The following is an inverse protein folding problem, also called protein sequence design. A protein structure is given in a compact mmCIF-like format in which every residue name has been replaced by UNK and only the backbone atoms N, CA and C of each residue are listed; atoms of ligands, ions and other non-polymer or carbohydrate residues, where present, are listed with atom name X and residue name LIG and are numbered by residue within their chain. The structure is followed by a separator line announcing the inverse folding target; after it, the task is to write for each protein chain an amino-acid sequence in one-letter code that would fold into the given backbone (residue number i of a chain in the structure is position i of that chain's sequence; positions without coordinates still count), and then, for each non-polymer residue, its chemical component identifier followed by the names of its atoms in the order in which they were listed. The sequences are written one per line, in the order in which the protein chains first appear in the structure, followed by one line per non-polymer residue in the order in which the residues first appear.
data_IF_734916985916
#
_entry.id   IF_734916985916
#
_cell.length_a   1.000
_cell.length_b   1.000
_cell.length_c   1.000
_cell.angle_alpha   90.00
_cell.angle_beta   90.00
_cell.angle_gamma   90.00
#
_symmetry.space_group_name_H-M   'P 1'
#
loop_
_entity.id
_entity.type
_entity.pdbx_description
1 polymer ?
#
# COMPACT_ATOMS: atom_id res chain seq x y z
N UNK A 1 15.67 -6.99 -14.75
CA UNK A 1 14.45 -7.05 -14.22
C UNK A 1 13.19 -6.62 -14.67
N UNK A 2 12.22 -6.38 -15.53
CA UNK A 2 11.28 -5.36 -15.43
C UNK A 2 10.75 -4.89 -14.49
N UNK A 3 10.79 -3.37 -14.33
CA UNK A 3 10.12 -2.39 -13.37
C UNK A 3 9.14 -2.79 -12.98
N UNK A 4 8.12 -2.38 -12.15
CA UNK A 4 6.89 -2.34 -11.84
C UNK A 4 6.19 -1.67 -12.47
N UNK A 5 6.72 -0.41 -12.64
CA UNK A 5 5.97 0.50 -13.48
C UNK A 5 5.27 0.07 -14.78
N UNK A 6 6.86 -0.57 -15.60
CA UNK A 6 6.82 -1.44 -17.23
C UNK A 6 5.37 -2.33 -16.76
N UNK A 7 5.51 -2.85 -15.91
CA UNK A 7 4.76 -4.30 -15.31
C UNK A 7 3.20 -3.84 -15.40
N UNK A 8 3.17 -2.62 -14.33
CA UNK A 8 1.69 -2.45 -13.86
C UNK A 8 1.31 -1.42 -15.71
N UNK A 9 2.06 -0.78 -16.24
CA UNK A 9 2.04 -0.05 -17.36
C UNK A 9 1.22 -1.28 -18.59
N UNK A 10 1.76 -2.20 -18.78
CA UNK A 10 1.66 -3.36 -19.44
C UNK A 10 0.18 -3.95 -19.15
N UNK A 11 -0.04 -4.64 -18.27
CA UNK A 11 -1.04 -4.89 -17.09
C UNK A 11 -2.20 -3.99 -17.99
N UNK A 12 -1.95 -2.60 -17.35
CA UNK A 12 -2.93 -1.41 -17.87
C UNK A 12 -3.20 -1.62 -19.76
N UNK A 13 -2.52 -2.02 -20.31
CA UNK A 13 -2.64 -1.72 -21.97
C UNK A 13 -3.47 -2.86 -22.28
N UNK A 14 -2.93 -4.20 -21.48
CA UNK A 14 -3.10 -5.60 -22.03
C UNK A 14 -4.85 -5.26 -21.74
N UNK A 15 -4.79 -5.26 -20.49
CA UNK A 15 -6.73 -4.79 -19.83
C UNK A 15 -7.17 -3.75 -20.96
N UNK A 16 -7.01 -2.55 -21.34
CA UNK A 16 -7.80 -1.37 -21.68
C UNK A 16 -8.02 -2.14 -23.22
N UNK A 17 -7.25 -3.15 -24.01
CA UNK A 17 -7.40 -3.79 -25.31
C UNK A 17 -9.14 -5.12 -24.63
N UNK A 18 -8.59 -6.16 -23.94
CA UNK A 18 -9.06 -6.99 -23.05
C UNK A 18 -10.86 -6.06 -22.83
N UNK A 19 -10.91 -4.93 -22.30
CA UNK A 19 -12.29 -4.11 -21.85
C UNK A 19 -12.71 -3.83 -23.17
N UNK A 20 -12.30 -3.10 -24.32
CA UNK A 20 -12.84 -3.02 -25.44
C UNK A 20 -13.44 -3.97 -26.28
N UNK A 21 -13.01 -5.93 -25.76
CA UNK A 21 -13.75 -6.86 -26.50
C UNK A 21 -14.66 -7.58 -25.53
N UNK A 22 -15.20 -6.55 -24.18
CA UNK A 22 -15.93 -6.91 -23.52
C UNK A 22 -17.29 -6.37 -23.78
N UNK A 23 -18.21 -7.09 -23.50
CA UNK A 23 -19.66 -6.79 -23.74
C UNK A 23 -20.17 -6.23 -22.27
N UNK A 24 -19.96 -5.29 -22.07
CA UNK A 24 -20.30 -4.70 -20.35
C UNK A 24 -21.90 -4.40 -21.06
N UNK A 25 -22.68 -4.30 -21.61
CA UNK A 25 -24.05 -4.08 -21.97
C UNK A 25 -24.52 -5.02 -21.58
N UNK A 26 -24.39 -6.28 -21.78
CA UNK A 26 -24.91 -7.60 -21.40
C UNK A 26 -24.64 -7.70 -19.75
N UNK A 27 -26.08 -7.77 -19.40
CA UNK A 27 -26.37 -8.10 -17.84
C UNK A 27 -25.73 -9.18 -17.13
N UNK A 28 -25.33 -10.70 -17.53
CA UNK A 28 -24.47 -11.45 -17.01
C UNK A 28 -23.02 -11.22 -17.70
N UNK A 29 -22.48 -10.71 -18.27
CA UNK A 29 -21.28 -10.09 -18.11
C UNK A 29 -20.70 -9.69 -17.08
N UNK A 30 -21.46 -8.26 -16.93
CA UNK A 30 -21.66 -7.27 -15.83
C UNK A 30 -21.65 -8.19 -15.17
N UNK A 31 -22.69 -8.56 -14.64
CA UNK A 31 -22.49 -9.57 -13.24
C UNK A 31 -21.49 -10.73 -12.88
N UNK A 32 -20.67 -10.96 -14.07
CA UNK A 32 -19.78 -11.71 -13.56
C UNK A 32 -18.14 -10.76 -13.51
N UNK A 33 -18.25 -9.51 -14.35
CA UNK A 33 -17.66 -9.08 -13.68
C UNK A 33 -17.30 -7.83 -12.36
N UNK A 34 -18.48 -8.11 -12.01
CA UNK A 34 -19.07 -7.68 -10.79
C UNK A 34 -18.56 -8.51 -9.24
N UNK A 35 -18.81 -9.80 -9.85
CA UNK A 35 -18.66 -10.91 -9.17
C UNK A 35 -16.90 -11.35 -8.94
N UNK A 36 -16.33 -11.30 -10.13
CA UNK A 36 -14.65 -10.96 -10.12
C UNK A 36 -13.73 -9.89 -9.04
N UNK A 37 -14.75 -8.71 -9.41
CA UNK A 37 -14.03 -7.24 -8.54
C UNK A 37 -14.20 -7.67 -6.77
N UNK A 38 -16.08 -8.56 -6.42
CA UNK A 38 -15.69 -8.53 -5.41
C UNK A 38 -15.33 -10.03 -4.81
N UNK A 39 -14.81 -10.87 -5.60
CA UNK A 39 -14.07 -11.82 -4.81
C UNK A 39 -12.17 -11.20 -4.95
N UNK A 40 -11.99 -10.70 -5.76
CA UNK A 40 -10.75 -9.82 -5.94
C UNK A 40 -10.36 -9.24 -4.37
N UNK A 41 -11.52 -8.68 -4.17
CA UNK A 41 -11.60 -7.74 -2.63
C UNK A 41 -11.71 -8.23 -1.53
N UNK A 42 -12.26 -9.71 -1.49
CA UNK A 42 -12.61 -10.42 -0.07
C UNK A 42 -11.24 -11.16 -0.46
N UNK A 43 -9.91 -11.39 -1.35
CA UNK A 43 -8.92 -12.19 -1.07
C UNK A 43 -7.79 -11.34 -0.44
N UNK A 44 -8.25 -10.00 -1.21
CA UNK A 44 -7.04 -8.63 -0.67
C UNK A 44 -7.52 -8.57 1.13
N UNK A 45 -8.82 -8.84 1.41
CA UNK A 45 -9.12 -8.61 2.63
C UNK A 45 -8.99 -9.83 3.64
N UNK A 46 -9.44 -10.88 3.23
CA UNK A 46 -8.33 -12.37 3.87
C UNK A 46 -6.47 -12.36 3.83
N UNK A 47 -6.01 -12.17 2.95
CA UNK A 47 -4.80 -11.95 3.15
C UNK A 47 -4.17 -10.47 3.91
N UNK A 48 -4.56 -9.71 4.00
CA UNK A 48 -4.30 -8.70 5.08
C UNK A 48 -4.97 -8.72 6.61
N UNK A 49 -6.03 -9.73 6.37
CA UNK A 49 -6.38 -10.31 8.20
C UNK A 49 -5.18 -11.22 8.40
N UNK A 50 -4.98 -12.18 7.64
CA UNK A 50 -3.80 -13.36 7.90
C UNK A 50 -2.81 -12.89 8.21
N UNK A 51 -2.10 -12.05 7.24
CA UNK A 51 -0.81 -10.97 7.59
C UNK A 51 -1.03 -10.36 9.00
N UNK A 52 -2.26 -9.55 9.55
CA UNK A 52 -2.16 -9.35 10.87
C UNK A 52 -1.89 -10.28 12.12
N UNK A 53 -2.33 -11.20 11.69
CA UNK A 53 -2.44 -12.68 12.64
C UNK A 53 -1.12 -13.21 12.82
N UNK A 54 -0.45 -12.96 11.40
CA UNK A 54 1.37 -13.06 11.40
C UNK A 54 2.20 -12.64 11.88
N UNK A 55 2.29 -11.14 12.12
CA UNK A 55 2.68 -9.94 12.37
C UNK A 55 2.20 -10.20 14.30
N UNK A 56 1.11 -10.15 14.50
CA UNK A 56 0.74 -10.61 16.03
C UNK A 56 1.77 -11.81 16.51
N UNK A 57 1.58 -12.94 16.10
CA UNK A 57 1.86 -13.85 16.33
C UNK A 57 3.73 -13.86 16.64
N UNK A 58 4.36 -13.32 15.44
CA UNK A 58 5.63 -13.23 15.71
C UNK A 58 6.34 -12.30 16.82
N UNK A 59 5.77 -11.38 16.97
CA UNK A 59 5.94 -10.32 18.30
C UNK A 59 7.35 -9.84 18.26
N UNK A 60 7.82 -9.78 16.76
CA UNK A 60 9.34 -8.91 16.93
C UNK A 60 9.15 -7.70 17.12
N UNK A 61 9.83 -7.26 18.72
CA UNK A 61 10.05 -6.12 19.44
C UNK A 61 11.05 -5.39 19.08
N UNK A 62 12.14 -5.96 18.13
CA UNK A 62 13.19 -5.15 17.61
C UNK A 62 13.37 -3.83 17.66
N UNK A 63 14.03 -3.09 18.80
CA UNK A 63 13.32 -1.47 18.05
C UNK A 63 13.92 -1.27 16.68
N UNK A 64 13.03 0.09 16.55
CA UNK A 64 13.37 0.31 14.86
C UNK A 64 13.26 1.94 15.31
N UNK A 65 14.22 2.82 14.43
CA UNK A 65 14.42 4.50 14.56
C UNK A 65 14.19 4.41 12.88
N UNK A 66 13.58 5.55 13.00
CA UNK A 66 13.49 6.38 11.16
C UNK A 66 12.58 7.72 11.66
N UNK A 67 12.93 8.47 10.26
CA UNK A 67 12.57 9.51 10.23
C UNK A 67 11.30 9.50 9.68
N UNK A 68 10.40 10.25 9.71
CA UNK A 68 8.73 10.25 8.81
C UNK A 68 9.18 11.55 7.98
N UNK A 69 9.02 11.78 7.08
CA UNK A 69 9.08 12.68 6.02
C UNK A 69 7.49 13.67 6.11
N UNK A 70 7.88 14.77 6.55
CA UNK A 70 6.76 15.66 6.43
C UNK A 70 5.74 15.46 5.57
N UNK A 71 4.16 15.92 5.63
CA UNK A 71 3.08 15.85 4.57
C UNK A 71 3.77 16.52 3.77
N UNK A 72 3.41 16.09 2.27
CA UNK A 72 3.57 16.59 1.35
C UNK A 72 2.39 18.40 1.66
N UNK A 73 3.31 19.17 1.49
CA UNK A 73 2.57 20.15 1.18
C UNK A 73 2.53 20.90 3.07
N UNK A 74 3.24 20.75 3.84
CA UNK A 74 3.15 20.80 5.38
C UNK A 74 4.58 21.81 5.68
N UNK A 75 4.44 22.68 6.49
CA UNK A 75 5.77 23.20 6.88
C UNK A 75 6.27 22.43 8.29
N UNK A 76 5.91 21.32 8.53
CA UNK A 76 6.30 20.31 9.70
C UNK A 76 7.38 19.99 9.64
N UNK A 77 8.94 19.54 10.58
CA UNK A 77 9.90 19.00 10.60
C UNK A 77 9.58 17.71 10.71
N UNK A 78 10.63 17.13 9.74
CA UNK A 78 10.83 15.62 9.81
C UNK A 78 10.30 14.77 10.97
N UNK A 79 9.99 13.90 11.63
CA UNK A 79 9.76 13.34 12.61
C UNK A 79 10.60 11.93 13.07
N UNK A 80 11.07 12.24 13.83
CA UNK A 80 11.76 10.96 14.44
C UNK A 80 10.69 10.02 15.38
N UNK A 81 10.89 9.12 14.53
CA UNK A 81 9.92 7.99 14.84
C UNK A 81 10.69 6.93 16.11
N UNK A 82 11.26 6.41 17.13
CA UNK A 82 11.28 5.52 17.50
C UNK A 82 9.86 4.61 18.36
N UNK A 83 9.67 3.20 17.29
CA UNK A 83 9.07 2.08 17.68
C UNK A 83 9.60 0.77 17.57
N UNK A 84 8.79 -0.20 17.28
CA UNK A 84 9.04 -1.82 17.35
C UNK A 84 9.00 -2.33 16.15
N UNK A 85 9.31 -3.34 15.32
CA UNK A 85 9.10 -3.84 14.28
C UNK A 85 7.61 -4.40 14.01
N UNK A 86 7.32 -5.21 14.85
CA UNK A 86 5.75 -5.87 14.79
C UNK A 86 5.15 -3.78 14.55
N UNK A 87 5.24 -2.77 15.59
CA UNK A 87 4.17 -1.76 15.56
C UNK A 87 4.57 -1.37 14.39
N UNK A 88 5.75 -1.01 13.89
CA UNK A 88 5.57 -0.47 11.88
C UNK A 88 4.86 -1.52 11.25
N UNK A 89 4.97 -2.69 11.02
CA UNK A 89 4.47 -3.28 10.56
C UNK A 89 2.70 -3.37 10.99
N UNK A 90 2.05 -3.08 11.81
CA UNK A 90 1.13 -3.30 11.96
C UNK A 90 0.55 -1.62 11.61
N UNK A 91 1.44 -0.76 11.56
CA UNK A 91 1.19 0.65 11.34
C UNK A 91 0.71 0.58 9.60
N UNK A 92 1.67 -0.18 9.22
CA UNK A 92 1.94 -0.51 7.85
C UNK A 92 0.69 -0.96 6.90
N UNK A 93 0.83 -2.13 7.43
CA UNK A 93 -0.75 -2.84 7.55
C UNK A 93 -2.10 -1.78 7.75
N UNK A 94 -2.37 -1.21 8.83
CA UNK A 94 -3.06 -0.25 8.77
C UNK A 94 -3.65 0.31 7.83
N UNK A 95 -2.61 1.04 7.10
CA UNK A 95 -2.43 2.07 5.93
C UNK A 95 -2.64 1.74 4.73
N UNK A 96 -2.17 0.17 4.62
CA UNK A 96 -2.95 -0.58 3.34
C UNK A 96 -4.67 -1.22 3.18
N UNK A 97 -4.75 -1.55 4.35
CA UNK A 97 -6.36 -2.30 4.63
C UNK A 97 -7.01 -0.27 4.29
N UNK A 98 -7.12 0.95 4.52
CA UNK A 98 -7.71 1.94 4.98
C UNK A 98 -7.21 2.60 3.27
N UNK A 99 -6.23 2.07 2.82
CA UNK A 99 -6.17 2.93 1.24
C UNK A 99 -7.30 1.82 0.24
N UNK A 100 -6.60 0.63 0.78
CA UNK A 100 -8.12 -0.51 -0.33
C UNK A 100 -9.88 -0.13 0.62
N UNK A 101 -9.97 0.28 1.73
CA UNK A 101 -11.43 1.04 1.69
C UNK A 101 -11.79 1.89 1.15
N UNK A 102 -10.83 2.75 0.84
CA UNK A 102 -10.98 4.33 -0.08
C UNK A 102 -11.04 3.77 -1.14
N UNK A 103 -10.55 2.76 -1.73
CA UNK A 103 -10.47 2.26 -3.13
C UNK A 103 -11.70 1.73 -3.46
N UNK A 104 -12.33 0.77 -2.78
CA UNK A 104 -13.46 -0.03 -3.07
C UNK A 104 -14.46 1.37 -2.51
N UNK A 105 -14.56 1.83 -1.72
CA UNK A 105 -15.16 3.34 -1.52
C UNK A 105 -15.71 3.95 -2.66
N UNK A 106 -14.36 4.36 -3.21
CA UNK A 106 -14.61 5.07 -4.42
C UNK A 106 -14.96 4.64 -5.46
N UNK A 107 -14.33 3.34 -6.06
CA UNK A 107 -15.48 2.48 -6.99
C UNK A 107 -16.89 2.28 -6.73
N UNK A 108 -16.95 1.92 -5.95
CA UNK A 108 -18.45 1.95 -5.25
C UNK A 108 -19.58 2.88 -6.08
N UNK A 109 -19.08 3.93 -5.92
CA UNK A 109 -19.54 5.44 -6.15
C UNK A 109 -19.39 5.60 -7.73
N UNK A 110 -17.95 5.23 -7.87
CA UNK A 110 -17.99 5.39 -9.65
C UNK A 110 -18.62 4.28 -10.70
N UNK A 111 -18.87 3.43 -9.96
CA UNK A 111 -19.54 2.17 -10.32
C UNK A 111 -21.22 2.10 -10.70
N UNK A 112 -21.76 2.47 -9.53
CA UNK A 112 -23.13 2.40 -8.40
C UNK A 112 -24.15 3.71 -9.22
N UNK A 113 -23.19 5.06 -9.10
CA UNK A 113 -23.89 6.04 -8.90
C UNK A 113 -23.74 6.37 -10.74
N UNK A 114 -22.01 6.31 -11.14
CA UNK A 114 -21.74 7.01 -12.20
C UNK A 114 -21.89 5.87 -13.64
N UNK A 115 -22.19 4.31 -13.00
CA UNK A 115 -21.83 3.74 -14.10
C UNK A 115 -20.98 3.30 -14.95
N UNK A 116 -20.25 3.71 -14.15
CA UNK A 116 -18.58 3.29 -14.93
C UNK A 116 -17.89 2.36 -14.94
N UNK A 117 -18.19 1.12 -15.89
CA UNK A 117 -17.79 0.03 -15.59
C UNK A 117 -16.46 -0.64 -16.00
N UNK A 118 -15.81 0.40 -17.34
CA UNK A 118 -14.71 -0.13 -17.62
C UNK A 118 -13.21 -0.18 -16.36
N UNK A 119 -14.01 0.76 -15.28
CA UNK A 119 -12.24 0.46 -14.15
C UNK A 119 -12.29 -0.25 -13.40
N UNK A 120 -13.68 -1.40 -13.52
CA UNK A 120 -13.56 -2.64 -12.24
C UNK A 120 -12.77 -3.92 -12.97
N UNK A 121 -12.52 -4.25 -14.16
CA UNK A 121 -11.61 -5.19 -14.11
C UNK A 121 -10.25 -4.86 -14.08
N UNK A 122 -9.54 -4.10 -14.28
CA UNK A 122 -8.61 -3.31 -13.53
C UNK A 122 -8.75 -3.21 -12.38
N UNK A 123 -9.39 -2.71 -11.59
CA UNK A 123 -9.65 -2.51 -10.20
C UNK A 123 -9.82 -3.95 -9.31
N UNK A 124 -10.06 -4.73 -10.20
CA UNK A 124 -9.62 -6.35 -10.07
C UNK A 124 -8.38 -7.07 -9.39
N UNK A 125 -7.33 -6.87 -10.82
CA UNK A 125 -6.63 -7.46 -10.88
C UNK A 125 -4.78 -6.50 -10.32
N UNK A 126 -5.24 -5.20 -10.92
CA UNK A 126 -4.28 -4.29 -9.78
C UNK A 126 -3.99 -4.34 -8.65
N UNK A 127 -4.98 -3.78 -7.79
CA UNK A 127 -4.66 -4.18 -6.09
C UNK A 127 -4.49 -5.51 -5.93
N UNK A 128 -4.96 -6.15 -6.43
CA UNK A 128 -4.65 -7.68 -5.73
C UNK A 128 -3.25 -8.07 -6.23
N UNK A 129 -2.57 -7.58 -6.97
CA UNK A 129 -1.11 -7.82 -7.79
C UNK A 129 -0.61 -7.05 -6.95
N UNK A 130 -1.09 -5.79 -6.55
CA UNK A 130 0.07 -4.73 -5.48
C UNK A 130 -0.11 -5.59 -3.93
N UNK A 131 -1.32 -6.30 -3.86
CA UNK A 131 -1.38 -7.12 -2.29
C UNK A 131 -0.30 -8.40 -2.02
N UNK A 132 -0.42 -8.93 -3.30
CA UNK A 132 0.78 -10.23 -2.78
C UNK A 132 2.26 -9.83 -3.11
N UNK A 133 2.11 -8.42 -3.72
CA UNK A 133 3.71 -7.77 -4.08
C UNK A 133 4.23 -6.91 -2.54
N UNK A 134 3.50 -6.92 -1.72
CA UNK A 134 3.48 -6.04 -0.34
C UNK A 134 4.39 -6.21 0.30
N UNK A 135 5.34 -5.97 0.54
CA UNK A 135 6.44 -5.84 1.58
C UNK A 135 5.80 -6.84 2.66
N UNK A 136 4.65 -6.71 3.31
CA UNK A 136 4.21 -7.33 4.29
C UNK A 136 3.86 -8.37 3.84
N UNK A 137 3.30 -8.53 3.10
CA UNK A 137 2.49 -10.20 2.31
C UNK A 137 3.91 -10.63 2.30
N UNK A 138 4.98 -10.47 1.62
CA UNK A 138 6.13 -11.04 1.38
C UNK A 138 7.16 -11.37 2.50
N UNK A 139 6.85 -10.76 3.61
CA UNK A 139 7.44 -11.11 4.41
C UNK A 139 7.06 -12.06 5.63
N UNK A 140 5.64 -11.95 6.05
CA UNK A 140 5.31 -12.63 6.87
C UNK A 140 4.16 -13.68 6.03
N UNK A 141 3.71 -13.40 5.45
CA UNK A 141 2.96 -14.53 4.46
C UNK A 141 3.75 -15.72 3.79
N UNK A 142 4.85 -15.30 2.73
CA UNK A 142 5.99 -15.68 1.87
C UNK A 142 7.05 -15.94 2.63
N UNK A 143 7.09 -15.45 4.12
CA UNK A 143 8.54 -16.08 4.55
C UNK A 143 9.67 -15.15 4.75
N UNK A 144 9.82 -14.11 3.39
CA UNK A 144 10.90 -13.44 3.08
C UNK A 144 11.57 -13.06 3.76
N UNK A 145 13.00 -13.27 4.37
CA UNK A 145 13.52 -12.34 4.81
C UNK A 145 13.49 -10.89 5.11
N UNK A 146 13.29 -9.91 6.16
CA UNK A 146 13.41 -8.82 6.09
C UNK A 146 14.43 -7.47 5.48
N UNK A 147 15.64 -8.62 4.34
CA UNK A 147 17.03 -7.86 4.10
C UNK A 147 16.43 -7.16 2.93
N UNK A 148 17.94 -6.36 2.80
CA UNK A 148 17.85 -5.67 1.37
C UNK A 148 16.38 -4.55 1.18
N UNK A 149 15.89 -4.75 -0.26
CA UNK A 149 14.66 -3.97 -0.12
C UNK A 149 13.59 -4.36 0.33
N UNK A 150 13.72 -5.30 1.44
CA UNK A 150 12.58 -5.99 2.46
C UNK A 150 13.00 -5.28 3.96
N UNK A 151 14.02 -5.05 3.94
CA UNK A 151 14.40 -3.83 5.44
C UNK A 151 13.56 -3.04 5.95
N UNK A 152 13.31 -3.26 7.33
CA UNK A 152 12.48 -1.28 7.44
C UNK A 152 13.48 -0.38 8.14
N UNK A 153 12.81 0.30 7.86
CA UNK A 153 11.43 1.02 7.48
C UNK A 153 11.35 0.71 5.54
N UNK A 154 10.46 0.51 5.23
CA UNK A 154 10.41 -0.27 3.94
C UNK A 154 10.24 1.70 3.17
N UNK A 155 11.61 1.35 1.98
CA UNK A 155 11.25 2.21 0.95
C UNK A 155 9.66 2.69 0.12
N UNK A 156 9.83 3.98 0.50
CA UNK A 156 8.00 4.64 0.17
C UNK A 156 8.12 3.75 -1.26
N UNK A 157 6.78 3.21 -1.53
CA UNK A 157 6.54 2.07 -2.92
C UNK A 157 6.45 3.40 -3.89
N UNK A 158 6.93 3.76 -5.05
CA UNK A 158 6.70 4.12 -5.90
C UNK A 158 4.83 4.37 -6.19
N UNK A 159 4.41 5.16 -5.36
CA UNK A 159 2.86 5.60 -5.04
C UNK A 159 2.83 6.62 -6.36
N UNK A 160 2.07 6.44 -7.13
CA UNK A 160 2.08 7.96 -9.08
C UNK A 160 1.99 9.41 -8.36
N UNK A 161 1.39 9.22 -7.00
CA UNK A 161 1.17 10.08 -5.90
C UNK A 161 2.54 10.35 -5.21
N UNK A 162 3.61 10.95 -5.66
CA UNK A 162 5.03 11.20 -4.65
C UNK A 162 4.85 11.51 -3.23
N UNK A 163 4.90 10.26 -2.42
CA UNK A 163 5.23 10.97 -1.53
C UNK A 163 6.52 10.91 -1.48
N UNK A 164 7.09 11.34 -0.15
CA UNK A 164 8.55 11.72 0.27
C UNK A 164 9.38 10.73 0.74
N UNK A 165 10.72 10.62 0.71
CA UNK A 165 11.13 8.80 0.92
C UNK A 165 11.31 8.98 2.44
N UNK A 166 11.12 8.23 3.03
CA UNK A 166 11.27 7.44 4.17
C UNK A 166 12.94 7.40 4.65
N UNK A 167 13.10 7.76 5.60
CA UNK A 167 15.35 8.34 5.96
C UNK A 167 15.08 7.41 6.74
N UNK A 168 16.15 6.66 7.05
CA UNK A 168 16.33 5.78 8.59
C UNK A 168 18.07 5.89 8.58
N UNK A 169 18.78 6.66 8.12
CA UNK A 169 20.52 6.69 7.67
C UNK A 169 20.93 7.68 9.08
N UNK A 170 21.60 7.40 10.09
CA UNK A 170 21.90 7.79 11.21
C UNK A 170 22.33 9.14 11.24
N UNK A 171 22.73 9.91 10.63
CA UNK A 171 22.51 11.17 10.05
C UNK A 171 21.36 12.02 9.90
N UNK A 172 20.84 11.51 9.23
CA UNK A 172 19.28 11.98 9.11
C UNK A 172 18.01 11.59 10.44
N UNK A 173 18.77 10.91 11.13
CA UNK A 173 17.78 10.40 12.21
C UNK A 173 18.32 11.52 13.27
N UNK A 174 19.94 11.45 13.85
CA UNK A 174 19.79 12.96 14.46
C UNK A 174 20.34 14.07 14.08
N UNK A 175 20.17 14.59 12.87
CA UNK A 175 19.85 16.13 12.65
C UNK A 175 17.89 15.92 12.86
N UNK A 176 17.65 15.14 12.64
CA UNK A 176 15.64 15.49 12.60
C UNK A 176 15.50 14.86 14.52
N UNK A 177 16.20 14.60 15.03
CA UNK A 177 16.20 14.52 16.83
C UNK A 177 16.49 15.63 17.24
N UNK A 178 17.68 16.42 16.77
CA UNK A 178 18.59 17.62 17.46
C UNK A 178 17.61 18.79 17.01
N UNK A 179 16.74 18.86 15.74
CA UNK A 179 16.34 19.77 14.96
C UNK A 179 14.70 19.86 16.01
N UNK A 180 14.02 18.81 15.78
CA UNK A 180 12.76 18.44 16.75
C UNK A 180 12.90 18.59 18.59
N UNK A 181 14.00 18.73 19.30
CA UNK A 181 14.34 18.93 20.51
C UNK A 181 14.71 20.44 20.55
N UNK A 182 15.35 20.74 19.38
CA UNK A 182 16.31 22.35 19.46
C UNK A 182 14.30 23.38 19.19
N UNK A 183 12.98 22.43 18.50
CA UNK A 183 11.86 23.24 18.08
C UNK A 183 11.17 23.32 19.04
N UNK A 184 11.58 22.36 20.00
CA UNK A 184 10.35 22.77 21.90
C UNK A 184 10.53 24.11 22.23
N UNK A 185 9.64 25.34 21.66
CA UNK A 185 9.50 26.04 22.63
C UNK A 185 8.97 25.95 23.02
N UNK A 186 9.66 25.37 24.34
CA UNK A 186 8.73 26.17 25.86
C UNK A 186 7.75 27.55 25.21
N UNK A 187 6.84 27.64 25.67
CA UNK A 187 5.76 28.22 25.61
C UNK A 187 5.32 28.86 24.17
#
# INVERSE_FOLDING_TARGET
MVSPQVTNLAIIVVMMQLSKKIAFDDPDVLMMVRGVYILSNVIILSLYLYTQSKITAKKDLITLKYVEPAPMGSTEEPKPVTTTNMEYDRGQLRTLMKGQLMGVGMMCVMHIYFKYTNPLLIQSILPLKSALESNLVKIHVFGKSATGDLARPFKAGNSFMGQGQVKSDKASIENAEKNYRGGVKEE
#
